data_IF_679735538293
#
_entry.id   IF_679735538293
#
_cell.length_a   1.000
_cell.length_b   1.000
_cell.length_c   1.000
_cell.angle_alpha   90.00
_cell.angle_beta   90.00
_cell.angle_gamma   90.00
#
_symmetry.space_group_name_H-M   'P 1'
#
loop_
_entity.id
_entity.type
_entity.pdbx_description
1 polymer ?
#
# COMPACT_ATOMS: atom_id res chain seq x y z
N UNK A 1 15.28 0.65 -23.25
CA UNK A 1 14.34 1.24 -22.14
C UNK A 1 15.32 1.50 -20.89
N UNK A 2 15.17 2.66 -20.11
CA UNK A 2 15.86 2.69 -18.87
C UNK A 2 15.62 2.07 -18.21
N UNK A 3 16.22 1.37 -17.07
CA UNK A 3 16.00 0.45 -15.94
C UNK A 3 15.54 1.69 -15.02
N UNK A 4 14.55 0.64 -14.27
CA UNK A 4 14.41 1.55 -13.28
C UNK A 4 14.81 1.82 -12.04
N UNK A 5 15.47 3.13 -11.66
CA UNK A 5 16.25 3.30 -10.21
C UNK A 5 15.63 2.80 -9.16
N UNK A 6 16.62 2.61 -8.27
CA UNK A 6 16.02 1.68 -6.92
C UNK A 6 15.20 2.98 -6.07
N UNK A 7 15.15 4.01 -6.53
CA UNK A 7 14.41 4.96 -5.92
C UNK A 7 12.66 5.00 -6.35
N UNK A 8 12.62 4.87 -7.96
CA UNK A 8 11.43 4.49 -8.56
C UNK A 8 10.60 3.62 -7.99
N UNK A 9 11.56 2.52 -8.30
CA UNK A 9 11.11 0.89 -7.13
C UNK A 9 10.51 1.51 -5.98
N UNK A 10 11.12 2.58 -4.87
CA UNK A 10 11.03 2.83 -3.71
C UNK A 10 9.64 3.74 -3.31
N UNK A 11 9.08 4.27 -4.58
CA UNK A 11 8.25 4.97 -4.59
C UNK A 11 7.04 3.96 -5.04
N UNK A 12 7.15 3.15 -5.74
CA UNK A 12 5.87 2.19 -5.60
C UNK A 12 5.06 1.35 -4.35
N UNK A 13 3.74 1.85 -4.86
CA UNK A 13 3.15 0.81 -3.88
C UNK A 13 3.82 -0.49 -3.32
N UNK A 14 4.03 -0.56 -2.32
CA UNK A 14 4.30 -1.44 -0.66
C UNK A 14 3.41 -1.78 -0.39
N UNK A 15 2.59 -1.11 0.68
CA UNK A 15 1.72 -1.74 1.61
C UNK A 15 -0.11 -0.59 0.54
N UNK A 16 -0.73 -1.22 1.46
CA UNK A 16 -2.25 -0.94 1.14
C UNK A 16 -3.20 -1.38 2.19
N UNK A 17 -3.61 0.11 2.44
CA UNK A 17 -4.77 0.11 3.65
C UNK A 17 -6.12 -0.09 3.29
N UNK A 18 -6.78 -1.34 3.10
CA UNK A 18 -8.40 -1.15 2.71
C UNK A 18 -9.19 -1.30 3.69
N UNK A 19 -10.08 -0.64 3.32
CA UNK A 19 -11.53 -0.54 4.06
C UNK A 19 -12.49 -1.69 3.17
N UNK A 20 -12.51 -2.95 3.73
CA UNK A 20 -13.89 -4.03 3.15
C UNK A 20 -15.06 -3.37 3.05
N UNK A 21 -15.54 -2.24 4.11
CA UNK A 21 -16.99 -2.08 3.79
C UNK A 21 -17.20 -0.82 2.93
N UNK A 22 -16.48 0.01 2.68
CA UNK A 22 -16.46 1.24 2.05
C UNK A 22 -15.80 0.76 0.53
N UNK A 23 -15.15 -0.22 0.42
CA UNK A 23 -13.62 -0.29 -0.84
C UNK A 23 -12.90 0.62 -1.10
N UNK A 24 -12.33 1.47 -0.23
CA UNK A 24 -11.80 2.40 -0.06
C UNK A 24 -10.07 1.90 0.36
N UNK A 25 -9.07 2.40 -0.33
CA UNK A 25 -8.02 1.81 0.30
C UNK A 25 -7.20 3.25 -0.44
N UNK A 26 -6.01 3.12 0.71
CA UNK A 26 -4.55 4.14 0.26
C UNK A 26 -3.96 3.09 0.39
N UNK A 27 -2.83 3.62 -0.63
CA UNK A 27 -1.96 2.91 -1.14
C UNK A 27 -0.41 3.60 -0.01
N UNK A 28 0.70 2.81 0.26
CA UNK A 28 1.73 3.57 0.72
C UNK A 28 3.18 2.49 0.08
N UNK A 29 4.49 3.35 -0.18
CA UNK A 29 5.22 3.01 -0.53
C UNK A 29 6.09 2.18 0.85
N UNK A 30 7.64 1.78 -0.13
CA UNK A 30 8.16 1.53 0.93
C UNK A 30 8.90 2.39 2.42
N UNK A 31 9.05 3.35 2.57
CA UNK A 31 9.28 4.51 2.99
C UNK A 31 7.90 4.71 3.96
N UNK A 32 6.87 4.19 3.99
CA UNK A 32 5.54 4.19 4.76
C UNK A 32 5.06 5.49 4.46
N UNK A 33 5.65 6.35 2.80
CA UNK A 33 4.90 7.78 2.70
C UNK A 33 3.88 7.61 1.88
N UNK A 34 2.63 8.33 1.88
CA UNK A 34 1.32 7.89 1.20
C UNK A 34 1.29 8.03 -0.33
N UNK A 35 1.16 7.50 -0.58
CA UNK A 35 1.38 7.44 -2.63
C UNK A 35 -0.28 7.99 -2.92
N UNK A 36 -1.33 7.12 -2.72
CA UNK A 36 -2.77 7.83 -2.60
C UNK A 36 -3.47 7.51 -1.75
N UNK A 37 -4.49 8.49 -1.00
CA UNK A 37 -5.11 8.59 -0.20
C UNK A 37 -6.69 7.33 -0.61
N UNK A 38 -6.58 7.28 -1.81
CA UNK A 38 -7.69 6.78 -3.14
C UNK A 38 -6.73 6.05 -4.02
N UNK A 39 -6.58 4.82 -3.53
CA UNK A 39 -5.95 3.95 -4.80
C UNK A 39 -7.38 3.22 -5.75
N UNK A 40 -6.48 3.22 -6.94
CA UNK A 40 -7.85 3.23 -7.86
C UNK A 40 -7.99 1.62 -7.93
N UNK A 41 -9.56 0.80 -8.12
CA UNK A 41 -9.83 -0.23 -8.08
C UNK A 41 -8.72 -1.15 -8.96
N UNK A 42 -8.28 -0.89 -10.04
CA UNK A 42 -6.86 -1.90 -10.72
C UNK A 42 -5.76 -1.69 -9.46
N UNK A 43 -4.82 -1.20 -8.60
CA UNK A 43 -4.09 -1.10 -7.70
C UNK A 43 -4.43 -2.08 -6.42
N UNK A 44 -6.20 -2.01 -6.07
CA UNK A 44 -6.65 -2.60 -5.09
C UNK A 44 -6.64 -3.92 -5.49
N UNK A 45 -7.06 -4.60 -6.98
CA UNK A 45 -7.31 -5.54 -7.10
C UNK A 45 -5.72 -6.40 -7.10
N UNK A 46 -5.04 -5.61 -8.17
CA UNK A 46 -3.50 -6.18 -8.23
C UNK A 46 -2.57 -6.40 -7.11
N UNK A 47 -3.30 -6.06 -5.58
CA UNK A 47 -2.59 -6.17 -4.72
C UNK A 47 -2.99 -7.02 -3.99
N UNK A 48 -4.30 -7.27 -4.25
CA UNK A 48 -5.60 -8.31 -3.43
C UNK A 48 -5.30 -9.50 -4.20
N UNK A 49 -4.51 -9.80 -5.44
CA UNK A 49 -4.26 -10.83 -5.90
C UNK A 49 -2.56 -11.16 -5.72
N UNK A 50 -1.80 -10.33 -5.38
CA UNK A 50 -0.23 -10.36 -5.24
C UNK A 50 -0.11 -10.20 -3.57
N UNK A 51 -0.98 -10.34 -2.79
CA UNK A 51 -0.44 -10.37 -1.21
C UNK A 51 0.04 -11.52 -0.85
N UNK A 52 1.24 -10.62 0.07
CA UNK A 52 2.31 -11.29 0.84
C UNK A 52 1.91 -11.30 2.26
N UNK A 53 1.50 -10.65 2.83
CA UNK A 53 0.65 -10.51 3.84
C UNK A 53 -0.43 -9.73 4.07
N UNK A 54 -2.05 -9.86 5.05
CA UNK A 54 -3.09 -9.40 5.23
C UNK A 54 -3.50 -9.65 6.69
N UNK A 55 -2.75 -8.54 7.36
CA UNK A 55 -3.62 -8.12 8.92
C UNK A 55 -3.99 -7.38 9.02
N UNK A 56 -5.02 -7.26 10.45
CA UNK A 56 -5.90 -6.60 10.79
C UNK A 56 -4.97 -5.13 10.88
N UNK A 57 -5.68 -3.71 10.68
CA UNK A 57 -5.15 -3.19 10.83
C UNK A 57 -4.79 -2.48 12.26
N UNK A 58 -3.45 -2.42 13.05
CA UNK A 58 -3.91 -2.09 14.58
C UNK A 58 -3.52 -0.54 15.13
N UNK A 59 -4.73 0.55 15.09
CA UNK A 59 -4.77 1.29 15.49
C UNK A 59 -3.73 1.79 16.60
N UNK A 60 -4.08 0.54 18.07
CA UNK A 60 -3.05 1.36 19.03
C UNK A 60 -1.96 1.39 18.55
N UNK A 61 -1.34 0.45 17.82
CA UNK A 61 -0.25 0.62 17.71
C UNK A 61 0.17 1.52 16.84
N UNK A 62 -0.09 1.90 15.78
CA UNK A 62 0.06 2.80 14.93
C UNK A 62 -0.33 4.52 15.31
N UNK A 63 -1.19 4.70 16.67
CA UNK A 63 -1.42 5.78 16.97
C UNK A 63 -0.12 5.94 18.69
N UNK A 64 0.82 4.69 18.80
CA UNK A 64 2.02 4.89 19.22
C UNK A 64 3.15 5.09 18.39
N UNK A 65 2.93 5.14 17.08
CA UNK A 65 4.02 5.25 16.20
C UNK A 65 3.69 6.43 15.30
N UNK A 66 2.90 7.27 15.13
CA UNK A 66 2.22 8.14 14.31
C UNK A 66 2.83 8.82 13.32
N UNK A 67 4.23 8.72 13.27
CA UNK A 67 5.28 9.16 11.86
C UNK A 67 5.18 8.12 11.01
N UNK A 68 5.04 6.45 11.57
CA UNK A 68 4.81 5.25 10.56
C UNK A 68 3.70 5.24 10.22
N UNK A 69 3.28 5.66 8.74
CA UNK A 69 2.43 5.38 7.63
C UNK A 69 0.87 5.98 8.35
N UNK A 70 0.82 7.32 8.20
CA UNK A 70 -0.43 8.24 8.37
C UNK A 70 -1.32 7.84 8.18
N UNK A 71 -2.33 7.31 8.95
CA UNK A 71 -3.51 7.01 7.88
C UNK A 71 -4.70 8.06 7.33
N UNK A 72 -5.15 7.81 6.37
CA UNK A 72 -5.33 8.82 4.96
C UNK A 72 -6.73 9.46 6.23
N UNK A 73 -6.82 10.99 5.25
CA UNK A 73 -7.92 12.03 5.81
C UNK A 73 -9.25 11.30 6.56
N UNK A 74 -9.45 10.43 5.48
CA UNK A 74 -11.23 9.72 5.45
C UNK A 74 -11.10 8.66 6.16
N UNK A 75 -9.75 7.77 7.10
CA UNK A 75 -10.24 7.00 7.84
C UNK A 75 -10.52 7.46 9.23
N UNK A 76 -11.66 7.34 9.76
CA UNK A 76 -12.19 7.67 10.80
C UNK A 76 -11.58 6.74 11.63
N UNK A 77 -11.49 6.68 13.28
CA UNK A 77 -11.17 5.75 14.15
C UNK A 77 -12.23 3.90 13.80
N UNK A 78 -13.07 4.85 13.44
CA UNK A 78 -14.12 3.40 12.95
C UNK A 78 -13.75 2.65 12.14
N UNK A 79 -13.44 3.28 11.00
CA UNK A 79 -12.59 2.83 9.34
C UNK A 79 -11.21 2.33 9.64
N UNK A 80 -10.51 2.82 10.62
CA UNK A 80 -9.30 2.50 11.55
C UNK A 80 -9.20 0.75 11.90
N UNK A 81 -10.23 0.73 12.42
CA UNK A 81 -10.81 -0.33 13.65
C UNK A 81 -10.78 -1.81 12.69
N UNK A 82 -11.70 -1.25 11.40
CA UNK A 82 -12.13 -2.21 10.60
C UNK A 82 -10.93 -2.33 9.11
N UNK A 83 -10.01 -1.46 9.01
CA UNK A 83 -9.34 -1.45 8.14
C UNK A 83 -8.11 -2.76 8.21
N UNK A 84 -8.12 -3.04 6.58
CA UNK A 84 -6.73 -4.21 6.89
C UNK A 84 -5.44 -3.31 6.37
N UNK A 85 -4.38 -4.31 6.90
CA UNK A 85 -3.25 -3.52 6.30
C UNK A 85 -2.77 -4.99 5.74
N UNK A 86 -2.76 -4.21 4.50
CA UNK A 86 -2.09 -5.62 2.83
C UNK A 86 -0.46 -4.91 2.60
N UNK A 87 0.12 -5.75 2.37
CA UNK A 87 1.49 -5.97 1.77
C UNK A 87 1.90 -6.59 0.62
N UNK A 88 1.69 -5.76 -0.61
CA UNK A 88 1.77 -6.33 -1.72
C UNK A 88 3.63 -7.26 -1.56
N UNK A 89 3.29 -8.47 -2.21
CA UNK A 89 4.87 -9.33 -2.68
C UNK A 89 4.94 -8.54 -4.11
N UNK A 90 5.83 -7.26 -3.71
CA UNK A 90 6.49 -6.71 -4.64
C UNK A 90 7.56 -8.02 -5.90
N UNK A 91 8.10 -8.01 -6.42
CA UNK A 91 9.13 -8.36 -7.46
C UNK A 91 10.53 -8.62 -6.43
N UNK A 92 11.60 -9.19 -6.57
CA UNK A 92 12.90 -9.25 -5.82
C UNK A 92 13.44 -8.25 -6.58
N UNK A 93 14.45 -7.51 -6.08
CA UNK A 93 14.90 -6.55 -6.10
C UNK A 93 15.62 -6.71 -7.56
N UNK A 94 16.35 -8.18 -8.21
CA UNK A 94 17.49 -8.51 -9.32
C UNK A 94 15.65 -8.41 -10.56
N UNK A 95 14.71 -8.50 -9.84
CA UNK A 95 13.88 -8.75 -11.12
C UNK A 95 13.42 -7.65 -12.11
N UNK A 96 13.43 -8.33 -13.35
CA UNK A 96 13.18 -7.38 -14.85
C UNK A 96 12.19 -5.97 -14.38
N UNK A 97 12.53 -4.72 -14.69
CA UNK A 97 11.80 -3.69 -14.74
C UNK A 97 10.28 -3.88 -15.31
N UNK A 98 9.72 -5.14 -15.88
CA UNK A 98 8.43 -4.83 -16.45
C UNK A 98 7.62 -5.42 -15.85
N UNK A 99 8.45 -6.10 -14.67
CA UNK A 99 7.44 -6.77 -13.65
C UNK A 99 7.53 -5.49 -12.55
N UNK A 100 8.38 -4.82 -12.42
CA UNK A 100 7.79 -3.66 -11.45
C UNK A 100 7.33 -2.50 -12.31
N UNK A 101 6.72 -2.05 -13.58
CA UNK A 101 6.21 -1.42 -14.63
C UNK A 101 4.68 -2.09 -14.34
N UNK A 102 4.42 -3.15 -14.23
CA UNK A 102 3.54 -3.89 -13.48
C UNK A 102 2.56 -3.61 -13.27
N UNK A 103 3.17 -3.37 -11.51
CA UNK A 103 2.26 -2.95 -10.11
C UNK A 103 2.03 -1.28 -10.84
N UNK A 104 0.50 -1.11 -10.69
CA UNK A 104 -0.37 -0.11 -10.92
C UNK A 104 0.34 1.22 -10.31
N UNK A 105 0.43 2.24 -10.08
CA UNK A 105 1.24 3.46 -10.06
C UNK A 105 -0.32 4.17 -8.78
N UNK A 106 -1.48 4.12 -8.83
CA UNK A 106 -2.09 4.62 -8.77
C UNK A 106 -3.12 3.71 -8.69
#
# INVERSE_FOLDING_TARGET
MPALTKTAKAQLPYTLLLDPETGKAAAYNATNQLITADASKELIAYVLDNVKQDVPFDVEGHAATPTRRPPPAWATPEIQARMRLIWLERPHQDAYDEAWLAIPAK
#
